data_IF_395719881061
#
_entry.id   IF_395719881061
#
_cell.length_a   1.000
_cell.length_b   1.000
_cell.length_c   1.000
_cell.angle_alpha   90.00
_cell.angle_beta   90.00
_cell.angle_gamma   90.00
#
_symmetry.space_group_name_H-M   'P 1'
#
loop_
_entity.id
_entity.type
_entity.pdbx_description
1 polymer ?
#
# COMPACT_ATOMS: atom_id res chain seq x y z
N UNK A 1 38.48 -40.78 13.37
CA UNK A 1 39.64 -40.33 14.01
C UNK A 1 40.35 -39.46 13.13
N UNK A 2 40.46 -38.84 11.97
CA UNK A 2 40.54 -38.00 10.75
C UNK A 2 39.72 -36.73 11.02
N UNK A 3 38.46 -36.73 11.36
CA UNK A 3 37.98 -35.03 12.08
C UNK A 3 38.48 -34.61 12.85
N UNK A 4 39.12 -35.24 13.97
CA UNK A 4 39.62 -34.84 15.49
C UNK A 4 40.84 -34.48 15.43
N UNK A 5 41.33 -34.74 14.51
CA UNK A 5 42.80 -33.97 13.77
C UNK A 5 42.93 -32.16 13.56
N UNK A 6 42.12 -32.32 12.61
CA UNK A 6 41.84 -30.91 12.01
C UNK A 6 41.51 -30.10 13.19
N UNK A 7 40.87 -29.50 13.96
CA UNK A 7 40.54 -29.49 15.20
C UNK A 7 41.73 -28.83 15.80
N UNK A 8 42.90 -29.36 15.99
CA UNK A 8 43.49 -29.05 16.34
C UNK A 8 44.58 -28.00 15.62
N UNK A 9 44.20 -27.47 14.52
CA UNK A 9 45.45 -26.83 13.86
C UNK A 9 44.80 -25.48 13.26
N UNK A 10 43.88 -24.63 13.91
CA UNK A 10 43.07 -23.29 13.88
C UNK A 10 42.45 -22.88 15.44
N UNK A 11 42.75 -21.40 15.60
CA UNK A 11 42.39 -21.16 17.07
C UNK A 11 40.98 -20.51 16.62
N UNK A 12 40.14 -20.19 17.63
CA UNK A 12 39.00 -19.48 17.39
C UNK A 12 38.46 -18.54 16.60
N UNK A 13 39.60 -17.94 16.65
CA UNK A 13 39.58 -16.27 16.15
C UNK A 13 40.72 -16.81 14.91
N UNK A 14 40.90 -17.50 13.98
CA UNK A 14 41.23 -18.13 12.52
C UNK A 14 40.29 -18.59 12.06
N UNK A 15 39.53 -19.35 12.91
CA UNK A 15 38.06 -20.11 12.21
C UNK A 15 36.78 -18.44 11.98
N UNK A 16 36.77 -18.09 12.81
CA UNK A 16 35.99 -16.96 12.90
C UNK A 16 36.46 -15.98 12.00
N UNK A 17 37.40 -15.77 11.72
CA UNK A 17 37.70 -14.86 10.90
C UNK A 17 38.05 -15.79 9.05
N UNK A 18 38.36 -16.80 8.95
CA UNK A 18 37.78 -17.53 8.04
C UNK A 18 36.26 -18.00 7.38
N UNK A 19 35.60 -18.19 8.51
CA UNK A 19 34.45 -17.89 8.53
C UNK A 19 33.55 -16.65 7.63
N UNK A 20 34.12 -15.51 8.10
CA UNK A 20 33.30 -13.98 7.58
C UNK A 20 34.04 -14.06 6.62
N UNK A 21 35.41 -14.13 6.30
CA UNK A 21 35.95 -13.84 4.82
C UNK A 21 35.34 -14.73 3.81
N UNK A 22 34.95 -16.09 4.15
CA UNK A 22 33.89 -17.06 3.44
C UNK A 22 32.73 -16.79 2.99
N UNK A 23 32.03 -15.72 4.13
CA UNK A 23 30.82 -15.19 3.76
C UNK A 23 30.59 -14.14 2.86
N UNK A 24 31.76 -13.23 2.92
CA UNK A 24 31.78 -12.06 2.28
C UNK A 24 32.16 -12.36 0.98
N UNK A 25 32.81 -13.42 0.50
CA UNK A 25 33.38 -14.32 -1.00
C UNK A 25 31.96 -14.63 -1.77
N UNK A 26 30.95 -15.11 -0.43
CA UNK A 26 29.94 -15.90 -0.77
C UNK A 26 30.14 -17.36 -1.13
N UNK A 27 31.14 -17.72 -0.45
CA UNK A 27 31.42 -19.32 -0.21
C UNK A 27 30.84 -19.65 1.27
N UNK A 28 29.65 -19.70 1.17
CA UNK A 28 28.80 -20.41 2.38
C UNK A 28 29.40 -21.29 3.18
N UNK A 29 29.26 -22.05 1.75
CA UNK A 29 29.73 -24.04 2.00
C UNK A 29 31.20 -23.70 3.53
N UNK A 30 32.13 -22.89 2.77
CA UNK A 30 33.11 -22.85 3.86
C UNK A 30 32.82 -22.26 4.70
N UNK A 31 32.60 -21.10 4.39
CA UNK A 31 32.07 -20.00 5.67
C UNK A 31 31.48 -21.05 7.14
N UNK A 32 30.10 -22.10 6.94
CA UNK A 32 29.76 -22.48 7.79
C UNK A 32 30.25 -24.14 8.51
N UNK A 33 31.24 -24.51 7.72
CA UNK A 33 32.01 -25.50 7.86
C UNK A 33 33.40 -25.13 9.26
N UNK A 34 33.72 -23.65 8.76
CA UNK A 34 34.49 -23.01 9.77
C UNK A 34 33.63 -22.77 11.33
N UNK A 35 32.43 -22.24 10.94
CA UNK A 35 31.72 -20.98 12.04
C UNK A 35 31.31 -22.34 12.99
N UNK A 36 30.90 -23.75 12.11
CA UNK A 36 30.40 -25.36 13.46
C UNK A 36 31.69 -25.48 13.72
N UNK A 37 32.85 -25.35 13.05
CA UNK A 37 34.25 -25.38 14.51
C UNK A 37 34.45 -24.61 15.73
N UNK A 38 33.65 -23.23 15.13
CA UNK A 38 34.53 -22.53 16.13
C UNK A 38 32.94 -22.62 17.15
N UNK A 39 31.79 -22.59 17.00
CA UNK A 39 30.47 -22.55 17.50
C UNK A 39 31.05 -24.24 18.81
N UNK A 40 31.21 -25.58 18.08
CA UNK A 40 31.93 -26.27 19.28
C UNK A 40 33.09 -26.54 20.00
N UNK A 41 34.11 -25.66 19.21
CA UNK A 41 35.15 -24.85 20.18
C UNK A 41 34.92 -23.88 21.48
N UNK A 42 33.90 -23.18 21.23
CA UNK A 42 33.93 -22.00 22.06
C UNK A 42 32.13 -22.10 22.38
N UNK A 43 31.74 -23.46 22.66
CA UNK A 43 29.64 -22.84 22.61
C UNK A 43 28.76 -21.99 23.71
N UNK A 44 29.95 -20.88 24.64
CA UNK A 44 29.46 -20.22 25.46
C UNK A 44 29.55 -18.90 24.69
N UNK A 45 30.65 -18.90 24.00
CA UNK A 45 30.62 -17.28 22.92
C UNK A 45 30.02 -17.27 21.96
N UNK A 46 28.82 -16.30 22.64
CA UNK A 46 27.88 -15.57 21.47
C UNK A 46 27.94 -15.21 20.46
N UNK A 47 28.46 -14.64 19.86
CA UNK A 47 29.28 -14.51 18.60
C UNK A 47 29.78 -15.27 17.69
N UNK A 48 30.06 -16.47 18.14
CA UNK A 48 29.69 -17.55 16.95
C UNK A 48 28.81 -18.23 16.37
N UNK A 49 27.73 -17.80 17.53
CA UNK A 49 26.55 -18.02 17.38
C UNK A 49 25.44 -16.97 16.11
N UNK A 50 25.96 -15.84 16.66
CA UNK A 50 25.47 -14.71 15.99
C UNK A 50 26.30 -14.82 14.21
N UNK A 51 27.40 -15.16 13.98
CA UNK A 51 28.45 -15.01 12.79
C UNK A 51 27.47 -16.03 12.22
N UNK A 52 27.29 -17.58 12.69
CA UNK A 52 26.79 -18.60 12.13
C UNK A 52 25.59 -18.59 11.20
N UNK A 53 24.60 -17.73 12.51
CA UNK A 53 23.45 -17.38 11.99
C UNK A 53 23.24 -16.49 11.04
N UNK A 54 24.06 -15.55 10.77
CA UNK A 54 24.32 -14.36 9.59
C UNK A 54 24.49 -14.92 8.31
N UNK A 55 25.07 -16.10 8.33
CA UNK A 55 25.68 -16.51 6.80
C UNK A 55 24.31 -17.59 6.75
N UNK A 56 23.77 -18.21 7.40
CA UNK A 56 22.27 -19.05 7.32
C UNK A 56 21.42 -18.28 6.69
N UNK A 57 21.39 -16.78 6.80
CA UNK A 57 20.34 -15.71 6.40
C UNK A 57 20.84 -15.83 5.33
N UNK A 58 22.11 -15.30 4.95
CA UNK A 58 22.52 -15.34 3.17
C UNK A 58 22.46 -16.90 2.66
N UNK A 59 22.63 -17.81 3.01
CA UNK A 59 22.05 -18.87 2.63
C UNK A 59 20.56 -19.19 2.32
N UNK A 60 19.60 -18.50 2.74
CA UNK A 60 18.47 -18.13 3.08
C UNK A 60 18.03 -19.27 3.90
N UNK A 61 18.77 -20.20 4.79
CA UNK A 61 18.06 -21.38 5.79
C UNK A 61 17.69 -20.45 7.10
N UNK A 62 16.72 -19.84 6.93
CA UNK A 62 16.01 -18.80 8.25
C UNK A 62 15.54 -19.85 9.29
N UNK A 63 15.56 -20.91 9.25
CA UNK A 63 15.30 -22.18 10.20
C UNK A 63 16.26 -22.18 11.16
N UNK A 64 17.18 -22.49 10.42
CA UNK A 64 18.66 -23.03 11.09
C UNK A 64 19.61 -21.36 11.56
N UNK A 65 18.62 -20.39 11.33
CA UNK A 65 19.41 -19.10 11.45
C UNK A 65 19.00 -18.62 12.73
N UNK A 66 17.52 -18.48 13.24
CA UNK A 66 16.50 -18.22 14.23
C UNK A 66 17.20 -19.69 15.58
N UNK A 67 17.28 -20.68 15.47
CA UNK A 67 18.02 -21.54 16.03
C UNK A 67 19.55 -20.64 17.20
N UNK A 68 20.07 -20.79 15.89
CA UNK A 68 21.59 -19.86 16.30
C UNK A 68 21.43 -18.31 17.39
N UNK A 69 20.23 -17.77 16.93
CA UNK A 69 20.31 -16.39 16.89
C UNK A 69 19.52 -16.94 18.58
N UNK A 70 18.45 -17.40 18.83
CA UNK A 70 18.06 -18.06 19.94
C UNK A 70 19.27 -18.10 20.93
N UNK A 71 20.31 -19.16 20.82
CA UNK A 71 21.49 -19.33 21.30
C UNK A 71 22.37 -18.37 21.91
N UNK A 72 22.64 -17.29 20.95
CA UNK A 72 23.29 -15.81 20.87
C UNK A 72 22.38 -15.37 21.70
N UNK A 73 21.60 -15.38 21.64
CA UNK A 73 20.53 -14.26 22.94
C UNK A 73 20.37 -14.70 24.46
N UNK A 74 20.18 -15.87 24.32
CA UNK A 74 20.27 -16.72 25.40
C UNK A 74 21.69 -16.67 26.20
N UNK A 75 22.48 -16.70 25.46
CA UNK A 75 24.45 -16.24 26.12
C UNK A 75 24.27 -14.65 26.26
N UNK A 76 24.24 -14.03 25.19
CA UNK A 76 24.19 -12.57 25.43
C UNK A 76 22.51 -11.65 25.28
N UNK A 77 21.61 -11.64 26.02
CA UNK A 77 20.79 -10.87 25.95
C UNK A 77 20.72 -9.46 25.34
N UNK A 78 21.94 -8.59 25.80
CA UNK A 78 22.45 -7.48 26.23
C UNK A 78 22.74 -7.25 24.51
N UNK A 79 23.07 -8.09 23.14
CA UNK A 79 23.65 -8.08 22.28
C UNK A 79 22.77 -7.22 20.92
N UNK A 80 22.20 -6.47 20.87
CA UNK A 80 20.94 -5.83 20.75
C UNK A 80 20.77 -6.08 19.07
N UNK A 81 22.24 -6.15 18.11
CA UNK A 81 21.93 -6.42 16.94
C UNK A 81 21.20 -7.87 16.60
N UNK A 82 21.44 -8.67 17.58
CA UNK A 82 21.03 -10.26 17.51
C UNK A 82 19.88 -10.09 17.16
N UNK A 83 18.82 -9.38 17.81
CA UNK A 83 17.38 -9.23 17.83
C UNK A 83 17.01 -8.67 16.09
N UNK A 84 17.98 -7.68 15.82
CA UNK A 84 17.52 -7.33 14.32
C UNK A 84 18.03 -8.55 13.03
N UNK A 85 18.67 -9.25 13.62
CA UNK A 85 19.06 -10.37 12.79
C UNK A 85 18.35 -11.67 12.39
N UNK A 86 17.55 -11.87 13.89
CA UNK A 86 16.82 -12.64 14.11
C UNK A 86 15.00 -11.79 13.68
N UNK A 87 15.14 -10.52 13.65
CA UNK A 87 13.75 -10.49 13.08
C UNK A 87 13.97 -10.63 11.64
N UNK A 88 15.08 -10.65 10.71
CA UNK A 88 15.13 -10.60 9.31
C UNK A 88 14.60 -12.19 9.49
N UNK A 89 15.23 -13.00 9.74
CA UNK A 89 14.79 -14.71 9.84
C UNK A 89 13.65 -14.95 9.99
N UNK A 90 13.13 -14.29 10.87
CA UNK A 90 11.51 -14.13 11.16
C UNK A 90 10.88 -13.78 10.27
N UNK A 91 10.73 -12.54 9.58
CA UNK A 91 10.57 -12.03 8.51
C UNK A 91 10.09 -13.00 7.41
N UNK A 92 11.07 -13.07 6.93
CA UNK A 92 11.16 -14.08 5.60
C UNK A 92 10.65 -15.51 6.01
N UNK A 93 10.26 -15.72 6.94
CA UNK A 93 9.57 -17.34 7.47
C UNK A 93 7.96 -16.97 7.48
N UNK A 94 7.66 -15.80 7.67
CA UNK A 94 6.41 -15.24 7.71
C UNK A 94 5.82 -14.71 9.29
N UNK A 95 6.94 -15.40 10.32
CA UNK A 95 6.62 -15.15 12.07
C UNK A 95 6.32 -14.20 12.47
N UNK A 96 5.75 -13.35 11.64
CA UNK A 96 5.61 -11.74 12.07
C UNK A 96 5.13 -11.05 13.71
N UNK A 97 4.93 -11.73 14.43
CA UNK A 97 4.26 -11.87 16.10
C UNK A 97 6.02 -11.62 16.10
N UNK A 98 6.72 -12.67 15.91
CA UNK A 98 8.16 -12.73 16.75
C UNK A 98 9.18 -11.27 16.19
N UNK A 99 8.91 -11.19 14.78
CA UNK A 99 9.65 -10.14 14.26
C UNK A 99 9.25 -9.14 14.62
N UNK A 100 7.94 -8.79 14.96
CA UNK A 100 7.45 -7.79 15.92
C UNK A 100 8.34 -7.13 17.19
N UNK A 101 8.32 -8.26 17.54
CA UNK A 101 8.91 -8.27 19.56
C UNK A 101 10.10 -7.78 19.13
N UNK A 102 11.02 -9.01 18.33
CA UNK A 102 12.25 -8.30 18.07
C UNK A 102 13.01 -7.16 17.77
N UNK A 103 12.25 -6.65 16.61
CA UNK A 103 12.33 -5.29 16.25
C UNK A 103 11.92 -4.22 16.90
N UNK A 104 10.90 -4.15 17.87
CA UNK A 104 10.96 -3.67 19.16
C UNK A 104 11.84 -3.69 19.92
N UNK A 105 12.31 -4.57 20.43
CA UNK A 105 13.39 -4.86 21.55
C UNK A 105 14.72 -3.93 21.16
N UNK A 106 14.73 -4.22 19.55
CA UNK A 106 16.10 -3.67 19.07
C UNK A 106 15.75 -2.20 19.23
N UNK A 107 15.13 -1.05 18.10
CA UNK A 107 14.41 0.00 18.68
C UNK A 107 14.71 0.73 20.31
N UNK A 108 14.19 -0.64 21.47
CA UNK A 108 14.33 0.13 22.73
C UNK A 108 15.78 0.74 22.74
N UNK A 109 16.43 -0.08 22.46
CA UNK A 109 17.99 0.71 22.35
C UNK A 109 18.71 1.28 21.32
N UNK A 110 18.27 1.31 20.16
CA UNK A 110 18.83 2.00 18.71
C UNK A 110 17.69 2.78 18.35
N UNK A 111 17.41 3.67 18.74
CA UNK A 111 16.17 4.61 18.54
C UNK A 111 16.17 5.35 17.69
N UNK A 112 17.51 5.63 17.16
CA UNK A 112 17.23 6.46 15.77
C UNK A 112 17.63 5.56 14.72
N UNK A 113 17.75 4.39 14.67
CA UNK A 113 17.41 3.62 13.48
C UNK A 113 16.73 3.37 12.40
N UNK A 114 16.48 4.48 11.23
CA UNK A 114 15.30 4.85 10.30
C UNK A 114 15.17 3.10 9.64
N UNK A 115 16.15 2.92 9.04
CA UNK A 115 15.72 1.12 8.43
C UNK A 115 14.36 0.45 9.38
N UNK A 116 14.88 0.41 10.85
CA UNK A 116 14.32 -0.07 11.95
C UNK A 116 13.27 0.71 11.97
N UNK A 117 12.68 1.79 12.15
CA UNK A 117 11.86 2.04 11.72
C UNK A 117 10.38 1.67 10.18
N UNK A 118 11.16 2.15 9.53
CA UNK A 118 10.35 1.60 8.01
C UNK A 118 9.65 -0.04 8.34
N UNK A 119 10.77 -0.85 8.99
CA UNK A 119 10.53 -2.23 9.38
C UNK A 119 9.00 -2.47 10.10
N UNK A 120 9.32 -1.53 11.25
CA UNK A 120 8.31 -1.59 12.05
C UNK A 120 7.18 -1.22 11.69
N UNK A 121 6.80 -0.23 10.97
CA UNK A 121 5.68 0.66 10.34
C UNK A 121 5.23 -0.63 9.72
N UNK A 122 5.85 -1.22 8.58
CA UNK A 122 5.61 -1.68 7.71
C UNK A 122 4.84 -3.68 8.30
N UNK A 123 5.53 -3.89 9.46
CA UNK A 123 4.95 -4.84 10.43
C UNK A 123 3.55 -4.29 10.97
N UNK A 124 3.18 -3.22 11.66
CA UNK A 124 2.41 -2.60 12.47
C UNK A 124 1.22 -2.70 11.51
N UNK A 125 1.20 -2.31 10.02
CA UNK A 125 -0.01 -2.27 9.13
C UNK A 125 -0.01 -3.99 9.14
N UNK A 126 0.54 -4.85 9.08
CA UNK A 126 0.71 -6.35 8.47
C UNK A 126 -0.64 -6.70 9.72
N UNK A 127 0.02 -6.10 11.14
CA UNK A 127 -0.57 -6.59 12.85
C UNK A 127 -1.78 -6.01 12.91
N UNK A 128 -2.33 -4.98 12.31
CA UNK A 128 -3.05 -3.86 12.54
C UNK A 128 -2.86 -3.11 14.05
N UNK A 129 -1.49 -2.91 13.98
CA UNK A 129 -0.88 -2.20 15.54
C UNK A 129 -0.93 -0.88 15.15
N UNK A 130 -2.09 -0.15 14.92
CA UNK A 130 -2.15 1.32 14.38
C UNK A 130 -1.67 2.75 15.15
N UNK A 131 -1.40 2.21 16.15
CA UNK A 131 -0.47 3.28 17.00
C UNK A 131 0.62 3.27 16.74
N UNK A 132 1.62 1.97 16.59
CA UNK A 132 2.98 1.82 16.58
C UNK A 132 3.02 2.29 15.07
N UNK A 133 1.83 1.97 14.04
CA UNK A 133 2.37 2.22 12.84
C UNK A 133 2.30 4.48 12.99
N UNK A 134 1.24 4.72 13.81
CA UNK A 134 1.42 6.24 13.45
C UNK A 134 2.55 6.74 14.41
N UNK A 135 2.99 5.83 15.43
CA UNK A 135 4.59 6.55 16.32
C UNK A 135 5.48 6.62 15.08
N UNK A 136 5.40 5.42 14.17
CA UNK A 136 6.55 5.28 13.49
C UNK A 136 6.16 6.48 12.17
N UNK A 137 5.34 6.63 11.61
CA UNK A 137 5.03 7.21 10.60
C UNK A 137 5.27 8.71 11.31
N UNK A 138 5.00 9.22 11.96
CA UNK A 138 5.53 10.66 12.73
C UNK A 138 6.93 10.78 12.82
N UNK A 139 7.43 9.82 13.21
CA UNK A 139 8.88 9.86 13.60
C UNK A 139 9.72 9.78 12.23
N UNK A 140 9.26 9.28 11.05
CA UNK A 140 10.22 9.12 10.23
C UNK A 140 9.75 10.39 9.33
N UNK A 141 8.52 11.10 9.00
CA UNK A 141 8.18 12.51 9.10
C UNK A 141 9.06 13.31 9.20
N UNK A 142 9.63 13.22 10.75
CA UNK A 142 10.16 14.04 11.49
C UNK A 142 11.53 13.90 10.60
N UNK A 143 11.91 12.68 10.20
CA UNK A 143 13.27 12.50 9.94
C UNK A 143 14.10 12.65 8.57
N UNK A 144 12.95 12.26 7.62
CA UNK A 144 12.77 12.27 6.28
C UNK A 144 11.86 13.10 5.18
N UNK A 145 11.15 13.81 6.09
CA UNK A 145 10.62 14.63 5.47
C UNK A 145 9.31 14.30 4.49
N UNK A 146 9.09 15.05 3.53
CA UNK A 146 8.25 14.92 2.37
C UNK A 146 8.52 13.43 1.69
N UNK A 147 9.75 13.06 1.75
CA UNK A 147 10.14 11.65 1.07
C UNK A 147 8.95 10.38 1.73
N UNK A 148 9.27 10.35 2.36
CA UNK A 148 8.35 9.36 3.88
C UNK A 148 6.83 9.17 2.77
N UNK A 149 6.45 9.91 2.73
CA UNK A 149 5.03 10.58 2.19
C UNK A 149 5.06 10.45 0.79
N UNK A 150 6.18 10.30 -0.02
CA UNK A 150 5.88 10.40 -1.28
C UNK A 150 6.31 8.41 -1.71
N UNK A 151 7.04 7.85 -0.79
CA UNK A 151 7.53 6.80 -1.43
C UNK A 151 6.44 5.99 -0.62
N UNK A 152 6.16 6.08 0.55
CA UNK A 152 5.22 5.11 1.27
C UNK A 152 3.76 5.54 1.04
N UNK A 153 3.64 6.69 1.25
CA UNK A 153 1.60 7.12 1.05
C UNK A 153 0.85 6.26 0.31
N UNK A 154 1.23 6.08 -0.74
CA UNK A 154 0.35 5.42 -1.76
C UNK A 154 0.25 3.54 -1.19
N UNK A 155 1.33 2.93 -0.86
CA UNK A 155 1.09 1.73 -0.41
C UNK A 155 0.38 2.16 0.93
N UNK A 156 0.78 2.84 2.11
CA UNK A 156 -0.64 2.93 3.09
C UNK A 156 -1.76 3.02 2.68
N UNK A 157 -2.18 3.97 1.68
CA UNK A 157 -3.63 3.96 1.62
C UNK A 157 -4.24 2.92 0.64
N UNK A 158 -3.44 1.97 0.16
CA UNK A 158 -4.30 1.27 -0.18
C UNK A 158 -4.18 -0.30 0.80
N UNK A 159 -3.50 -0.27 1.38
CA UNK A 159 -3.27 -1.46 2.70
C UNK A 159 -4.68 -0.70 3.54
N UNK A 160 -5.04 0.48 3.60
CA UNK A 160 -5.97 0.78 4.55
C UNK A 160 -7.53 0.51 3.62
N UNK A 161 -7.57 0.88 2.12
CA UNK A 161 -9.05 0.62 1.33
C UNK A 161 -8.89 -0.83 1.44
N UNK A 162 -8.15 -1.76 1.07
CA UNK A 162 -8.04 -3.59 1.31
C UNK A 162 -8.71 -3.74 2.64
N UNK A 163 -8.47 -3.46 3.68
CA UNK A 163 -8.57 -3.83 4.36
C UNK A 163 -9.87 -2.66 5.31
N UNK A 164 -10.68 -1.63 4.73
CA UNK A 164 -11.92 -1.03 5.00
C UNK A 164 -11.75 0.05 6.19
N UNK A 165 -10.35 0.33 6.18
CA UNK A 165 -10.36 1.12 7.27
C UNK A 165 -9.90 2.09 6.78
N UNK A 166 -10.33 3.54 5.57
CA UNK A 166 -10.19 4.63 5.03
C UNK A 166 -10.77 5.67 6.04
N UNK A 167 -11.12 5.17 7.13
CA UNK A 167 -11.34 6.60 8.06
C UNK A 167 -10.07 6.61 9.10
N UNK A 168 -9.95 5.41 9.57
CA UNK A 168 -8.69 5.36 10.20
C UNK A 168 -7.46 6.24 10.00
N UNK A 169 -7.12 5.74 8.42
CA UNK A 169 -5.90 6.47 7.55
C UNK A 169 -6.06 7.93 7.63
N UNK A 170 -7.62 8.71 7.31
CA UNK A 170 -7.54 9.58 7.11
C UNK A 170 -7.29 10.56 8.28
N UNK A 171 -7.62 9.78 9.62
CA UNK A 171 -7.20 10.26 10.55
C UNK A 171 -5.71 10.58 11.01
N UNK A 172 -4.98 9.90 10.94
CA UNK A 172 -3.47 9.60 10.89
C UNK A 172 -2.96 10.73 10.17
N UNK A 173 -3.26 10.58 9.00
CA UNK A 173 -2.54 11.49 8.19
C UNK A 173 -3.03 13.27 8.45
N UNK A 174 -4.29 13.41 9.18
CA UNK A 174 -4.92 14.69 9.13
C UNK A 174 -4.66 14.69 10.33
N UNK A 175 -4.16 14.31 11.43
CA UNK A 175 -2.89 14.69 12.17
C UNK A 175 -1.65 14.87 11.89
N UNK A 176 -1.06 14.20 11.24
CA UNK A 176 0.44 14.63 10.88
C UNK A 176 0.04 16.18 9.87
N UNK A 177 -1.20 16.46 8.86
CA UNK A 177 -1.43 17.79 8.59
C UNK A 177 -1.28 18.46 9.34
N UNK A 178 -2.18 18.63 10.84
CA UNK A 178 -2.04 19.33 11.38
C UNK A 178 -0.69 19.79 12.52
N UNK A 179 0.11 18.62 12.17
CA UNK A 179 1.76 19.46 12.67
C UNK A 179 2.54 20.28 11.80
N UNK A 180 2.26 19.46 10.39
CA UNK A 180 2.91 20.17 8.87
C UNK A 180 1.64 20.61 7.97
N UNK A 181 1.17 21.54 8.31
CA UNK A 181 0.25 22.11 7.31
C UNK A 181 0.62 22.80 6.09
N UNK A 182 1.87 22.88 6.30
CA UNK A 182 2.60 23.50 4.56
C UNK A 182 3.12 22.65 3.87
N UNK A 183 3.35 21.07 4.14
CA UNK A 183 3.79 20.49 3.20
C UNK A 183 2.23 20.19 1.92
N UNK A 184 3.21 20.21 1.26
CA UNK A 184 2.24 19.95 -0.14
C UNK A 184 1.84 18.13 0.16
N UNK A 185 2.77 17.66 0.28
CA UNK A 185 2.95 16.28 0.21
C UNK A 185 1.86 15.78 0.82
N UNK A 186 1.93 16.06 2.00
CA UNK A 186 0.83 15.10 3.32
C UNK A 186 -0.28 16.36 2.80
N UNK A 187 -0.80 17.00 2.32
CA UNK A 187 -2.17 17.57 2.38
C UNK A 187 -2.53 16.77 1.06
N UNK A 188 -1.65 16.47 0.18
CA UNK A 188 -2.23 15.77 -0.96
C UNK A 188 -2.78 14.10 -0.65
N UNK A 189 -1.77 13.90 0.23
CA UNK A 189 -1.90 12.58 0.79
C UNK A 189 -3.56 12.25 1.79
N UNK A 190 -3.61 13.33 2.20
CA UNK A 190 -4.64 13.96 2.97
C UNK A 190 -6.03 13.95 2.28
N UNK A 191 -5.97 14.63 0.92
CA UNK A 191 -7.42 15.06 0.13
C UNK A 191 -7.73 13.32 -0.18
N UNK A 192 -6.11 12.26 -0.91
CA UNK A 192 -6.84 11.33 -1.38
C UNK A 192 -7.31 10.26 0.02
N UNK A 193 -6.95 10.60 1.31
CA UNK A 193 -7.47 9.96 2.61
C UNK A 193 -8.38 10.36 2.68
N UNK A 194 -9.35 11.40 2.70
CA UNK A 194 -10.53 12.23 2.71
C UNK A 194 -11.17 11.35 2.04
N UNK A 195 -10.50 11.20 0.28
CA UNK A 195 -11.88 10.91 -0.33
C UNK A 195 -12.21 9.58 -0.31
N UNK A 196 -11.16 8.42 -0.57
CA UNK A 196 -11.39 6.96 -0.01
C UNK A 196 -12.10 6.99 1.49
N UNK A 197 -12.31 7.74 2.64
CA UNK A 197 -12.75 7.61 3.38
C UNK A 197 -14.41 8.15 3.83
N UNK A 198 -14.57 8.28 2.11
CA UNK A 198 -16.30 9.21 1.89
C UNK A 198 -16.38 10.57 2.47
N UNK A 199 -15.29 11.14 2.95
CA UNK A 199 -14.91 12.78 3.86
C UNK A 199 -14.83 13.63 2.82
N UNK A 200 -15.97 13.72 1.86
CA UNK A 200 -16.00 14.70 0.68
C UNK A 200 -15.95 16.14 0.76
N UNK A 201 -17.09 16.66 1.82
CA UNK A 201 -16.59 18.11 2.36
C UNK A 201 -15.64 18.24 2.56
N UNK A 202 -14.66 17.92 3.55
CA UNK A 202 -13.53 18.15 4.01
C UNK A 202 -12.36 17.84 3.00
N UNK A 203 -12.60 17.31 1.82
CA UNK A 203 -11.70 16.82 0.80
C UNK A 203 -11.72 17.93 -0.20
N UNK A 204 -13.31 18.84 -0.56
CA UNK A 204 -13.16 20.16 -1.54
C UNK A 204 -12.75 21.26 -0.67
N UNK A 205 -12.75 21.04 0.71
CA UNK A 205 -11.75 22.18 1.15
C UNK A 205 -10.84 22.28 0.88
N UNK A 206 -10.18 21.27 1.02
CA UNK A 206 -8.50 20.92 0.71
C UNK A 206 -7.56 21.36 -0.93
N UNK A 207 -8.99 20.60 -1.41
CA UNK A 207 -8.92 20.78 -2.79
C UNK A 207 -9.12 22.28 -3.27
N UNK A 208 -9.88 23.12 -2.74
CA UNK A 208 -10.16 24.73 -3.45
C UNK A 208 -8.25 25.33 -3.01
N UNK A 209 -7.34 24.87 -2.12
CA UNK A 209 -6.24 25.53 -1.73
C UNK A 209 -5.17 24.80 -2.79
N UNK A 210 -4.93 23.91 -3.06
CA UNK A 210 -4.21 23.23 -4.16
C UNK A 210 -4.41 23.32 -5.54
N UNK A 211 -5.77 23.52 -5.49
CA UNK A 211 -5.59 24.07 -7.05
C UNK A 211 -5.87 25.22 -7.36
N UNK A 212 -5.84 26.29 -5.90
CA UNK A 212 -5.07 27.51 -6.14
C UNK A 212 -4.11 27.88 -6.71
N UNK A 213 -3.40 26.85 -6.50
CA UNK A 213 -1.54 26.79 -6.96
C UNK A 213 -1.49 26.29 -8.06
N UNK A 214 -2.01 25.19 -8.33
CA UNK A 214 -1.97 24.06 -9.29
C UNK A 214 -3.37 23.75 -9.99
N UNK A 215 -3.57 25.19 -10.90
CA UNK A 215 -5.03 24.82 -11.14
C UNK A 215 -5.29 23.91 -12.39
N UNK A 216 -4.62 23.51 -12.96
CA UNK A 216 -4.54 22.33 -14.33
C UNK A 216 -4.24 21.18 -13.54
N UNK A 217 -3.56 20.72 -12.38
CA UNK A 217 -3.81 19.45 -11.52
C UNK A 217 -4.89 18.60 -12.19
N UNK A 218 -4.73 17.69 -13.38
CA UNK A 218 -6.00 16.44 -13.87
C UNK A 218 -6.29 15.66 -13.08
N UNK A 219 -5.61 15.02 -11.60
CA UNK A 219 -6.03 14.45 -11.11
C UNK A 219 -6.63 14.80 -9.67
N UNK A 220 -6.50 16.10 -9.06
CA UNK A 220 -6.95 17.21 -8.36
C UNK A 220 -8.22 17.42 -8.63
N UNK A 221 -8.62 17.77 -10.25
CA UNK A 221 -9.67 18.15 -10.82
C UNK A 221 -10.37 17.11 -10.54
N UNK A 222 -9.89 16.20 -10.52
CA UNK A 222 -10.93 14.42 -11.04
C UNK A 222 -11.28 14.29 -9.84
N UNK A 223 -10.17 14.47 -8.84
CA UNK A 223 -10.95 14.36 -7.13
C UNK A 223 -11.84 15.42 -6.63
N UNK A 224 -11.71 16.66 -6.84
CA UNK A 224 -13.07 17.58 -7.15
C UNK A 224 -13.96 17.54 -7.26
N UNK A 225 -14.41 16.63 -9.08
CA UNK A 225 -15.71 16.80 -10.07
C UNK A 225 -16.20 15.21 -9.03
N UNK A 226 -15.72 14.25 -8.87
CA UNK A 226 -15.89 12.98 -8.10
C UNK A 226 -17.05 13.51 -6.79
N UNK A 227 -16.06 14.57 -5.66
CA UNK A 227 -16.45 14.29 -4.98
C UNK A 227 -17.85 15.53 -5.04
N UNK A 228 -17.72 16.29 -5.98
CA UNK A 228 -19.02 17.00 -6.14
C UNK A 228 -19.80 15.96 -6.28
N UNK A 229 -19.98 15.04 -7.31
CA UNK A 229 -20.98 14.27 -7.44
C UNK A 229 -21.55 13.34 -6.51
N UNK A 230 -20.50 12.36 -5.14
CA UNK A 230 -20.78 11.95 -4.29
C UNK A 230 -22.04 12.76 -3.28
N UNK A 231 -21.61 14.19 -3.23
CA UNK A 231 -21.87 14.94 -2.27
C UNK A 231 -23.45 15.70 -3.42
N UNK A 232 -24.21 15.03 -3.86
CA UNK A 232 -25.18 15.97 -5.44
C UNK A 232 -25.35 17.18 -5.10
N UNK A 233 -23.52 17.79 -5.66
CA UNK A 233 -23.83 19.08 -6.39
C UNK A 233 -23.56 18.68 -7.66
N UNK A 234 -24.52 18.14 -8.49
CA UNK A 234 -24.19 17.36 -9.59
C UNK A 234 -23.78 18.84 -10.87
N UNK A 235 -24.32 20.18 -10.91
CA UNK A 235 -23.98 20.96 -11.46
C UNK A 235 -22.86 21.47 -11.88
N UNK A 236 -22.41 21.56 -10.52
CA UNK A 236 -20.74 21.94 -10.28
C UNK A 236 -19.95 20.61 -10.86
N UNK A 237 -20.13 19.73 -10.58
CA UNK A 237 -19.94 18.22 -10.89
C UNK A 237 -19.51 18.23 -12.94
N UNK A 238 -20.43 18.08 -13.11
CA UNK A 238 -20.33 18.77 -14.45
C UNK A 238 -19.47 19.84 -15.19
N UNK A 239 -19.68 21.08 -14.59
CA UNK A 239 -19.01 21.91 -15.20
C UNK A 239 -17.24 21.50 -14.80
N UNK A 240 -16.89 21.21 -14.15
CA UNK A 240 -15.47 20.63 -14.03
C UNK A 240 -14.96 19.62 -14.75
N UNK A 241 -16.24 18.20 -15.04
CA UNK A 241 -15.78 17.25 -16.17
C UNK A 241 -15.47 17.87 -17.42
N UNK A 242 -16.92 19.04 -17.87
CA UNK A 242 -16.85 19.36 -19.18
C UNK A 242 -15.53 20.27 -19.17
N UNK A 243 -14.95 21.09 -18.20
CA UNK A 243 -14.17 21.50 -18.15
C UNK A 243 -12.78 20.57 -18.92
N UNK A 244 -12.51 19.66 -17.70
CA UNK A 244 -11.75 18.62 -17.94
C UNK A 244 -11.43 17.92 -19.61
N UNK A 245 -13.09 17.79 -20.07
CA UNK A 245 -13.01 17.04 -21.55
C UNK A 245 -12.99 18.32 -22.81
N UNK A 246 -12.42 19.49 -22.58
CA UNK A 246 -11.54 20.36 -23.24
C UNK A 246 -10.32 20.20 -23.66
N UNK A 247 -9.72 19.74 -22.64
CA UNK A 247 -8.65 18.70 -22.57
C UNK A 247 -8.09 17.56 -23.25
N UNK A 248 -9.33 16.65 -22.83
CA UNK A 248 -8.90 15.60 -23.71
C UNK A 248 -10.35 15.17 -23.61
N UNK A 249 -10.64 15.15 -25.01
CA UNK A 249 -12.38 15.19 -25.39
C UNK A 249 -12.27 14.15 -25.68
N UNK A 250 -11.47 12.89 -25.83
CA UNK A 250 -11.97 11.67 -26.05
C UNK A 250 -11.39 10.66 -24.98
N UNK A 251 -10.92 10.88 -23.83
CA UNK A 251 -11.04 10.42 -22.75
C UNK A 251 -12.31 9.88 -21.71
N UNK A 252 -11.99 8.22 -22.33
CA UNK A 252 -13.53 7.23 -21.79
C UNK A 252 -13.51 7.72 -20.84
N UNK A 253 -13.11 7.35 -19.83
CA UNK A 253 -13.84 7.40 -18.34
C UNK A 253 -14.09 8.65 -17.64
N UNK A 254 -13.60 9.77 -18.47
CA UNK A 254 -14.31 11.29 -17.90
C UNK A 254 -15.66 11.60 -18.77
N UNK A 255 -16.04 10.75 -19.93
CA UNK A 255 -17.01 10.76 -20.65
C UNK A 255 -17.86 10.13 -19.63
N UNK A 256 -17.54 8.89 -19.34
CA UNK A 256 -17.95 8.36 -18.51
C UNK A 256 -19.00 8.72 -17.26
N UNK A 257 -18.16 9.73 -16.31
CA UNK A 257 -18.77 10.21 -15.42
C UNK A 257 -19.34 11.73 -15.88
N UNK A 258 -18.88 12.35 -16.84
CA UNK A 258 -20.01 13.52 -17.32
C UNK A 258 -21.02 13.05 -17.78
N UNK A 259 -21.46 12.00 -18.47
CA UNK A 259 -22.41 11.06 -18.94
C UNK A 259 -23.36 10.92 -17.61
N UNK A 260 -22.88 10.33 -16.70
CA UNK A 260 -23.47 10.15 -15.33
C UNK A 260 -24.14 11.13 -14.76
N UNK A 261 -23.69 12.69 -15.15
CA UNK A 261 -23.83 13.91 -14.51
C UNK A 261 -25.12 14.26 -14.88
N UNK A 262 -24.67 14.42 -16.48
CA UNK A 262 -25.96 14.71 -17.46
C UNK A 262 -27.41 13.56 -17.25
N UNK A 263 -27.32 12.29 -17.10
CA UNK A 263 -28.25 11.65 -16.44
C UNK A 263 -28.70 12.49 -15.15
N UNK A 264 -28.25 12.49 -14.13
CA UNK A 264 -29.12 13.02 -13.09
C UNK A 264 -29.77 14.34 -13.23
N UNK A 265 -28.94 15.02 -14.25
CA UNK A 265 -29.87 16.40 -14.56
C UNK A 265 -30.94 15.85 -16.11
N UNK A 266 -31.20 15.13 -16.33
CA UNK A 266 -31.91 14.46 -16.91
C UNK A 266 -31.61 15.17 -18.44
N UNK A 267 -30.44 15.05 -18.88
CA UNK A 267 -30.02 15.44 -20.13
C UNK A 267 -29.76 14.23 -20.81
N UNK A 268 -31.06 13.61 -21.78
CA UNK A 268 -31.48 12.12 -21.84
C UNK A 268 -29.89 12.16 -23.14
N UNK A 269 -30.46 13.56 -24.18
CA UNK A 269 -29.90 12.96 -25.41
C UNK A 269 -28.43 13.19 -25.27
N UNK A 270 -27.86 13.97 -24.71
CA UNK A 270 -26.48 14.38 -24.43
C UNK A 270 -25.83 13.41 -23.40
N UNK A 271 -26.37 12.62 -22.32
CA UNK A 271 -26.17 11.69 -21.73
C UNK A 271 -25.38 10.43 -22.62
N UNK A 272 -26.69 10.15 -23.72
CA UNK A 272 -26.48 8.96 -24.23
C UNK A 272 -25.49 9.11 -25.27
N UNK A 273 -25.27 10.23 -25.74
CA UNK A 273 -23.95 10.47 -26.87
C UNK A 273 -22.65 10.65 -25.91
N UNK A 274 -22.54 11.06 -24.82
CA UNK A 274 -21.43 10.64 -23.92
C UNK A 274 -21.26 9.32 -23.58
N UNK A 275 -22.08 8.65 -23.03
CA UNK A 275 -21.87 7.17 -22.91
C UNK A 275 -21.51 6.27 -23.90
N UNK A 276 -22.09 6.80 -24.99
CA UNK A 276 -22.07 5.80 -26.89
C UNK A 276 -20.48 6.19 -27.17
N UNK A 277 -20.16 7.67 -26.79
CA UNK A 277 -18.62 7.81 -26.84
C UNK A 277 -17.45 7.02 -26.01
N UNK A 278 -17.68 6.86 -24.24
CA UNK A 278 -17.01 6.34 -23.52
C UNK A 278 -16.90 5.14 -23.63
N UNK A 279 -18.16 4.13 -24.48
CA UNK A 279 -17.90 2.82 -24.35
C UNK A 279 -17.00 2.66 -25.52
N UNK A 280 -16.90 3.39 -26.59
CA UNK A 280 -16.58 2.91 -27.84
C UNK A 280 -14.89 3.45 -27.49
N UNK A 281 -14.63 4.19 -26.82
CA UNK A 281 -13.09 4.12 -26.59
C UNK A 281 -12.57 3.20 -24.95
N UNK A 282 -13.74 2.55 -24.74
CA UNK A 282 -12.75 1.53 -24.12
C UNK A 282 -12.72 2.04 -22.41
N UNK A 283 -13.65 2.42 -22.20
CA UNK A 283 -13.63 3.00 -20.50
C UNK A 283 -13.36 1.82 -19.28
N UNK A 284 -13.16 2.33 -18.25
CA UNK A 284 -12.24 1.22 -17.40
C UNK A 284 -13.64 0.57 -16.63
N UNK A 285 -15.08 1.30 -16.50
CA UNK A 285 -16.04 0.53 -16.43
C UNK A 285 -17.16 0.47 -17.03
N UNK A 286 -17.16 -0.98 -18.47
CA UNK A 286 -18.35 -0.48 -19.20
C UNK A 286 -19.46 -1.02 -18.86
N UNK A 287 -19.87 -1.69 -17.96
CA UNK A 287 -20.81 -2.21 -16.93
C UNK A 287 -21.76 -0.78 -16.97
N UNK A 288 -21.17 0.01 -16.01
CA UNK A 288 -21.87 1.16 -15.50
C UNK A 288 -21.98 2.08 -16.44
N UNK A 289 -21.31 2.52 -17.68
CA UNK A 289 -22.02 3.12 -18.93
C UNK A 289 -22.60 2.48 -19.72
N UNK A 290 -22.96 0.97 -19.78
CA UNK A 290 -24.36 0.36 -19.81
C UNK A 290 -25.72 0.59 -19.37
N UNK A 291 -25.13 0.48 -18.34
CA UNK A 291 -26.01 0.78 -17.51
C UNK A 291 -26.81 1.85 -17.58
N UNK A 292 -26.01 2.59 -17.50
CA UNK A 292 -26.24 4.72 -17.88
C UNK A 292 -27.04 4.67 -19.23
N UNK A 293 -26.40 3.52 -19.95
CA UNK A 293 -26.78 4.72 -21.92
C UNK A 293 -28.40 4.14 -21.29
N UNK A 294 -28.35 2.96 -20.99
CA UNK A 294 -29.99 2.19 -20.92
C UNK A 294 -30.50 3.14 -20.52
N UNK A 295 -30.31 3.43 -19.30
CA UNK A 295 -31.27 4.46 -18.47
C UNK A 295 -31.78 5.66 -19.53
N UNK A 296 -30.57 6.49 -19.62
CA UNK A 296 -31.01 7.78 -20.99
C UNK A 296 -31.98 7.03 -22.22
N UNK A 297 -31.27 5.94 -22.88
CA UNK A 297 -32.19 5.61 -23.85
C UNK A 297 -34.05 5.75 -23.82
N UNK A 298 -33.87 4.68 -22.14
CA UNK A 298 -35.32 4.39 -21.72
C UNK A 298 -36.07 5.61 -21.19
N UNK A 299 -35.05 6.79 -21.17
CA UNK A 299 -36.02 7.62 -21.05
C UNK A 299 -36.16 8.75 -22.43
N UNK A 300 -35.93 8.25 -23.28
CA UNK A 300 -35.64 8.61 -24.53
C UNK A 300 -37.08 7.77 -25.41
N UNK A 301 -37.71 6.71 -24.85
CA UNK A 301 -38.85 6.39 -25.48
C UNK A 301 -38.04 4.86 -25.81
N UNK A 302 -36.93 4.94 -26.37
CA UNK A 302 -35.90 3.93 -26.72
C UNK A 302 -35.96 2.29 -26.07
N UNK A 303 -37.12 1.97 -25.78
CA UNK A 303 -36.71 0.47 -24.93
C UNK A 303 -35.97 -0.36 -25.22
N UNK A 304 -36.22 -0.84 -26.91
CA UNK A 304 -35.70 -2.17 -27.20
C UNK A 304 -33.80 -1.74 -27.07
N UNK A 305 -33.32 -0.59 -27.74
CA UNK A 305 -32.21 -0.50 -27.41
C UNK A 305 -31.95 -0.11 -25.82
N UNK A 306 -32.35 0.25 -24.77
CA UNK A 306 -32.32 0.03 -23.31
C UNK A 306 -32.10 -0.87 -22.59
N UNK A 307 -32.85 -2.53 -23.47
CA UNK A 307 -32.97 -3.17 -23.45
C UNK A 307 -31.44 -4.48 -23.16
N UNK A 308 -31.21 -3.81 -24.68
CA UNK A 308 -29.77 -4.26 -25.31
C UNK A 308 -28.35 -3.91 -24.37
N UNK A 309 -28.75 -2.72 -24.26
CA UNK A 309 -27.89 -1.85 -23.11
C UNK A 309 -27.84 -2.44 -21.70
N UNK A 310 -28.93 -3.02 -20.97
CA UNK A 310 -29.32 -3.61 -19.73
C UNK A 310 -29.10 -4.79 -19.79
N UNK A 311 -28.68 -5.75 -20.73
CA UNK A 311 -28.46 -6.68 -20.85
C UNK A 311 -27.08 -7.26 -20.81
N UNK A 312 -26.42 -5.80 -21.84
CA UNK A 312 -25.10 -6.00 -21.71
C UNK A 312 -24.20 -5.80 -20.72
N UNK A 313 -24.65 -4.49 -19.87
CA UNK A 313 -24.41 -4.26 -18.49
C UNK A 313 -24.69 -5.50 -17.37
N UNK A 314 -25.46 -6.56 -17.04
CA UNK A 314 -25.91 -7.53 -16.46
C UNK A 314 -24.75 -8.86 -16.58
N UNK A 315 -24.24 -8.34 -17.80
CA UNK A 315 -23.47 -10.03 -18.78
C UNK A 315 -22.18 -9.34 -17.71
N UNK A 316 -21.64 -7.97 -17.83
CA UNK A 316 -20.40 -7.60 -17.29
C UNK A 316 -20.00 -7.49 -15.84
N UNK A 317 -21.41 -7.98 -14.84
CA UNK A 317 -21.34 -8.20 -14.03
C UNK A 317 -22.12 -7.06 -12.99
N UNK A 318 -22.60 -6.01 -13.57
CA UNK A 318 -23.40 -4.82 -12.87
C UNK A 318 -24.79 -5.25 -12.50
N UNK A 319 -24.69 -5.77 -10.95
CA UNK A 319 -26.45 -6.42 -10.55
C UNK A 319 -27.27 -5.40 -10.74
N UNK A 320 -26.98 -4.09 -10.91
CA UNK A 320 -28.36 -2.88 -10.39
C UNK A 320 -29.27 -3.34 -12.39
N UNK A 321 -28.65 -3.69 -12.91
CA UNK A 321 -28.93 -3.79 -14.22
C UNK A 321 -30.38 -4.87 -14.39
N UNK A 322 -30.14 -5.68 -13.65
CA UNK A 322 -31.61 -6.73 -13.47
C UNK A 322 -32.19 -6.54 -12.79
N UNK A 323 -32.55 -5.41 -12.10
CA UNK A 323 -33.83 -4.54 -12.14
C UNK A 323 -34.27 -4.19 -12.81
N UNK A 324 -33.56 -3.35 -13.85
CA UNK A 324 -34.26 -3.12 -15.10
C UNK A 324 -34.51 -3.73 -15.98
N UNK A 325 -33.77 -4.40 -16.10
CA UNK A 325 -34.50 -5.56 -17.02
C UNK A 325 -35.65 -6.87 -16.77
N UNK A 326 -35.51 -6.69 -15.26
CA UNK A 326 -37.03 -7.17 -15.33
C UNK A 326 -38.05 -6.59 -14.64
N UNK A 327 -37.87 -5.21 -14.61
CA UNK A 327 -38.89 -4.34 -14.80
C UNK A 327 -39.48 -3.50 -16.43
N UNK A 328 -38.73 -3.80 -17.29
CA UNK A 328 -39.15 -3.47 -18.59
C UNK A 328 -38.82 -4.09 -19.63
N UNK A 329 -37.54 -5.07 -19.18
CA UNK A 329 -37.89 -6.01 -20.66
C UNK A 329 -38.21 -7.53 -20.98
N UNK A 330 -38.80 -7.93 -19.95
CA UNK A 330 -39.47 -9.18 -19.80
C UNK A 330 -40.47 -8.56 -20.88
N UNK A 331 -41.02 -9.90 -22.11
CA UNK A 331 -42.33 -9.91 -23.00
C UNK A 331 -43.23 -9.97 -22.00
N UNK A 332 -44.35 -9.22 -22.04
CA UNK A 332 -45.80 -9.69 -21.44
C UNK A 332 -46.44 -11.15 -22.01
#
# INVERSE_FOLDING_TARGET
>A
MYFSQIAAQYSFEQLMSFGMRSDEKGDYATAIVSLDQAVEMKPQEDIAWVTRGVVRVHMRDFGSAVVDFNKAILLNPNRTQTYLYRYIAYRETENFQFAYSDINRYLGEVAEDTFAHIQRMDLSLLLSEYETFQTDMFWLYSKIGDAMILEYGQQHLQHFEKNKQCKTYANLVGQLYQMYPESKSIRQQYIAALFHAEQYAPCLDLLKIELSDNPNNVNLRKYQADALFFLNRIEEAANVYAQMLKSAPNDADLLADYGHCLLQQEKWVEADECLSKSIKAKNSSPAYAYLGRGIARYNQGKLGLACVDWERSYQLGEKAAKKWLDAHCKEK
#
